data_IF_262367141487
#
_entry.id   IF_262367141487
#
_cell.length_a   1.000
_cell.length_b   1.000
_cell.length_c   1.000
_cell.angle_alpha   90.00
_cell.angle_beta   90.00
_cell.angle_gamma   90.00
#
_symmetry.space_group_name_H-M   'P 1'
#
loop_
_entity.id
_entity.type
_entity.pdbx_description
1 polymer ?
#
# COMPACT_ATOMS: atom_id res chain seq x y z
N UNK A 1 -8.13 -0.36 -23.99
CA UNK A 1 -8.02 0.67 -22.71
C UNK A 1 -7.84 -0.32 -21.66
N UNK A 2 -6.31 -0.74 -21.62
CA UNK A 2 -5.86 -1.80 -20.63
C UNK A 2 -5.51 -1.25 -18.64
N UNK A 3 -6.93 -1.61 -18.36
CA UNK A 3 -6.80 -1.37 -16.84
C UNK A 3 -5.54 -2.03 -16.46
N UNK A 4 -4.75 -1.04 -15.50
CA UNK A 4 -3.92 -1.81 -14.36
C UNK A 4 -4.19 -1.92 -13.23
N UNK A 5 -4.50 -3.10 -12.83
CA UNK A 5 -4.94 -3.61 -11.45
C UNK A 5 -3.67 -4.13 -10.84
N UNK A 6 -3.87 -3.34 -9.30
CA UNK A 6 -3.06 -3.96 -8.28
C UNK A 6 -3.19 -5.65 -8.22
N UNK A 7 -2.56 -6.45 -8.76
CA UNK A 7 -2.50 -7.98 -8.69
C UNK A 7 -1.53 -8.82 -7.86
N UNK A 8 -0.57 -7.80 -7.02
CA UNK A 8 -0.02 -8.80 -6.43
C UNK A 8 1.16 -7.02 -5.64
N UNK A 9 1.76 -7.34 -3.93
CA UNK A 9 2.10 -6.06 -3.72
C UNK A 9 3.31 -7.23 -2.76
N UNK A 10 4.47 -6.76 -2.40
CA UNK A 10 5.74 -7.08 -2.15
C UNK A 10 6.54 -6.33 -1.37
N UNK A 11 6.69 -5.92 -0.50
CA UNK A 11 8.06 -4.87 0.08
C UNK A 11 9.06 -5.81 0.88
N UNK A 12 10.22 -5.10 1.05
CA UNK A 12 11.12 -5.44 1.72
C UNK A 12 11.47 -4.15 2.79
N UNK A 13 12.08 -4.92 4.31
CA UNK A 13 12.09 -4.55 5.17
C UNK A 13 12.89 -4.75 6.14
N UNK A 14 13.62 -4.12 7.22
CA UNK A 14 14.70 -4.26 8.19
C UNK A 14 14.11 -4.95 9.14
N UNK A 15 14.24 -5.84 9.87
CA UNK A 15 14.59 -6.37 11.04
C UNK A 15 15.76 -7.23 11.71
N UNK A 16 15.47 -6.89 12.58
CA UNK A 16 17.19 -7.21 13.32
C UNK A 16 18.51 -6.85 12.40
N UNK A 17 18.46 -5.61 11.47
CA UNK A 17 19.66 -5.26 11.19
C UNK A 17 19.40 -6.29 9.65
N UNK A 18 18.98 -6.69 9.34
CA UNK A 18 18.87 -7.55 8.28
C UNK A 18 17.57 -7.29 7.08
N UNK A 19 17.93 -7.06 6.14
CA UNK A 19 16.77 -7.16 5.21
C UNK A 19 16.28 -8.30 4.60
N UNK A 20 14.91 -8.28 4.88
CA UNK A 20 13.89 -9.10 4.36
C UNK A 20 12.93 -8.85 3.57
N UNK A 21 12.44 -10.09 2.72
CA UNK A 21 11.36 -9.88 1.83
C UNK A 21 10.14 -10.11 2.63
N UNK A 22 8.75 -9.65 2.66
CA UNK A 22 7.50 -9.98 2.56
C UNK A 22 7.21 -11.40 1.94
N UNK A 23 6.46 -12.09 2.13
CA UNK A 23 5.88 -12.75 1.52
C UNK A 23 4.82 -12.10 0.06
N UNK A 24 4.41 -12.66 -0.82
CA UNK A 24 3.71 -11.87 -2.00
C UNK A 24 2.38 -11.90 -1.37
N UNK A 25 1.96 -10.43 -1.31
CA UNK A 25 0.44 -10.63 -1.08
C UNK A 25 0.22 -10.41 -2.52
N UNK A 26 -1.18 -11.22 -2.69
CA UNK A 26 -1.60 -11.73 -3.81
C UNK A 26 -0.99 -12.53 -4.98
N UNK A 27 -1.14 -12.46 -6.13
CA UNK A 27 -0.64 -13.74 -7.32
C UNK A 27 -0.20 -12.58 -8.28
N UNK A 28 1.59 -12.60 -8.40
CA UNK A 28 2.14 -12.15 -9.45
C UNK A 28 2.02 -12.81 -10.96
N UNK A 29 1.77 -12.04 -12.33
CA UNK A 29 1.77 -12.50 -13.00
C UNK A 29 2.60 -12.02 -13.86
N UNK A 30 3.78 -12.33 -14.97
CA UNK A 30 4.38 -11.74 -15.67
C UNK A 30 5.75 -11.05 -15.35
N UNK A 31 6.00 -9.91 -16.38
CA UNK A 31 6.78 -9.22 -15.67
C UNK A 31 6.89 -7.79 -15.12
N UNK A 32 5.81 -7.25 -15.05
CA UNK A 32 5.15 -5.90 -15.02
C UNK A 32 5.14 -5.54 -13.52
N UNK A 33 5.86 -4.98 -13.01
CA UNK A 33 5.69 -4.21 -11.72
C UNK A 33 6.67 -2.82 -11.37
N UNK A 34 5.94 -2.64 -10.68
CA UNK A 34 6.72 -0.72 -10.25
C UNK A 34 7.16 -1.03 -8.69
N UNK A 35 8.66 -0.69 -8.94
CA UNK A 35 9.30 -0.65 -7.46
C UNK A 35 9.34 0.69 -6.87
N UNK A 36 9.42 1.16 -5.65
CA UNK A 36 10.22 2.44 -5.21
C UNK A 36 10.95 1.91 -4.05
N UNK A 37 11.83 2.64 -4.13
CA UNK A 37 13.01 2.46 -3.20
C UNK A 37 13.40 4.04 -2.58
N UNK A 38 12.90 3.57 -0.99
CA UNK A 38 12.99 4.58 -0.42
C UNK A 38 14.72 5.01 0.23
N UNK A 39 15.00 6.70 0.26
CA UNK A 39 16.08 6.52 0.91
C UNK A 39 16.22 5.49 2.29
N UNK A 40 17.06 4.50 2.52
CA UNK A 40 17.13 3.73 4.18
C UNK A 40 17.64 4.43 5.14
N UNK A 41 17.96 6.09 4.68
CA UNK A 41 18.35 6.12 6.51
C UNK A 41 17.23 7.23 6.88
N UNK A 42 16.85 7.84 6.36
CA UNK A 42 15.26 9.01 6.63
C UNK A 42 14.36 8.72 5.95
N UNK A 43 14.16 8.01 5.35
CA UNK A 43 12.85 7.90 4.36
C UNK A 43 11.86 6.83 5.32
N UNK A 44 11.24 7.19 5.10
CA UNK A 44 9.72 6.35 6.28
C UNK A 44 8.10 6.45 5.99
N UNK A 45 7.81 5.65 5.73
CA UNK A 45 6.23 5.66 5.54
C UNK A 45 5.56 6.17 6.61
N UNK A 46 4.26 7.23 6.46
CA UNK A 46 3.91 8.55 7.01
C UNK A 46 2.09 8.12 6.52
N UNK A 47 1.98 7.95 5.14
CA UNK A 47 0.92 7.97 5.23
C UNK A 47 0.27 6.66 3.97
N UNK A 48 -0.94 6.41 3.70
CA UNK A 48 -1.33 5.53 2.46
C UNK A 48 -2.66 6.28 1.93
N UNK A 49 -2.73 6.65 0.92
CA UNK A 49 -3.92 7.33 0.18
C UNK A 49 -4.43 6.38 -1.14
N UNK A 50 -5.09 6.71 -1.77
CA UNK A 50 -5.52 5.84 -2.99
C UNK A 50 -7.16 6.42 -3.57
N UNK A 51 -7.04 5.31 -4.15
CA UNK A 51 -8.75 5.57 -4.93
C UNK A 51 -9.36 3.95 -4.84
N UNK A 52 -10.56 4.05 -4.75
CA UNK A 52 -11.23 2.87 -4.66
C UNK A 52 -12.39 2.68 -5.55
N UNK A 53 -13.28 1.85 -5.98
CA UNK A 53 -14.61 2.14 -6.11
C UNK A 53 -15.10 0.89 -5.60
N UNK A 54 -16.83 1.69 -4.88
CA UNK A 54 -18.18 0.58 -4.41
C UNK A 54 -18.78 0.62 -5.24
N UNK A 55 -18.96 -0.34 -6.33
CA UNK A 55 -20.57 -0.71 -7.16
C UNK A 55 -20.71 -1.99 -6.64
N UNK A 56 -22.04 -2.33 -7.03
CA UNK A 56 -22.93 -3.17 -6.48
C UNK A 56 -22.10 -4.37 -5.63
N UNK A 57 -22.52 -3.95 -4.43
CA UNK A 57 -21.67 -4.55 -3.22
C UNK A 57 -19.95 -5.22 -3.26
N UNK A 58 -19.55 -5.10 -4.33
CA UNK A 58 -18.05 -5.17 -4.36
C UNK A 58 -17.18 -3.73 -4.25
N UNK A 59 -15.99 -4.08 -3.27
CA UNK A 59 -14.78 -3.44 -3.09
C UNK A 59 -13.94 -3.44 -3.75
N UNK A 60 -13.11 -2.54 -3.91
CA UNK A 60 -11.81 -2.76 -5.45
C UNK A 60 -11.11 -1.55 -5.27
N UNK A 61 -10.36 -1.88 -4.41
CA UNK A 61 -8.77 -0.88 -4.61
C UNK A 61 -8.04 0.05 -5.93
N UNK A 62 -8.25 0.75 -6.17
CA UNK A 62 -8.20 1.06 -7.88
C UNK A 62 -6.52 1.35 -7.62
N UNK A 63 -6.13 2.73 -6.83
CA UNK A 63 -4.91 3.03 -6.96
C UNK A 63 -4.67 2.68 -5.75
N UNK A 64 -2.89 3.24 -5.63
CA UNK A 64 -2.29 3.27 -4.01
C UNK A 64 -0.95 4.87 -4.48
N UNK A 65 -0.99 5.37 -3.61
CA UNK A 65 0.15 6.27 -3.33
C UNK A 65 0.31 6.14 -1.81
N UNK A 66 2.23 5.91 -1.84
CA UNK A 66 2.66 5.89 -0.48
C UNK A 66 2.73 7.60 -0.28
N UNK A 67 2.78 7.87 1.17
CA UNK A 67 3.22 8.94 1.62
C UNK A 67 4.46 8.53 2.51
N UNK A 68 5.53 9.21 2.07
CA UNK A 68 6.24 9.42 3.45
C UNK A 68 7.16 10.15 3.83
N UNK A 69 7.93 10.87 4.66
CA UNK A 69 8.67 12.41 5.35
C UNK A 69 8.81 12.78 4.53
N UNK A 70 9.09 12.44 2.92
CA UNK A 70 10.18 13.31 2.33
C UNK A 70 9.33 13.68 0.75
N UNK A 71 8.69 12.40 0.49
CA UNK A 71 7.84 12.28 -0.73
C UNK A 71 6.69 11.70 -0.78
N UNK A 72 6.05 11.68 -2.08
CA UNK A 72 4.90 10.58 -2.71
C UNK A 72 4.84 9.89 -3.59
N UNK A 73 4.82 8.54 -3.71
CA UNK A 73 4.90 7.59 -4.46
C UNK A 73 3.66 7.18 -5.47
N UNK A 74 3.56 6.94 -6.55
CA UNK A 74 2.52 6.74 -6.94
C UNK A 74 1.55 7.87 -7.85
N UNK A 75 -0.10 7.99 -8.32
CA UNK A 75 -0.64 6.36 -8.04
C UNK A 75 -0.19 5.10 -8.98
N UNK A 76 -0.06 4.07 -8.40
CA UNK A 76 0.02 2.87 -8.51
C UNK A 76 -1.43 2.56 -9.05
N UNK A 77 -1.42 1.99 -10.15
CA UNK A 77 -2.82 1.46 -10.47
C UNK A 77 -3.30 2.03 -11.47
N UNK A 78 -5.11 2.36 -11.26
CA UNK A 78 -5.97 2.97 -12.22
C UNK A 78 -6.56 4.22 -11.49
N UNK A 79 -6.09 5.23 -12.09
CA UNK A 79 -6.42 6.34 -11.20
C UNK A 79 -7.16 7.42 -12.29
N UNK A 80 -8.42 7.61 -11.65
CA UNK A 80 -9.52 8.51 -12.82
C UNK A 80 -10.11 9.41 -12.01
N UNK A 81 -10.85 10.56 -11.79
CA UNK A 81 -10.94 11.49 -11.13
C UNK A 81 -12.38 11.44 -10.80
N UNK A 82 -12.97 10.45 -11.39
CA UNK A 82 -14.56 10.12 -11.09
C UNK A 82 -14.39 9.14 -10.07
N UNK A 83 -13.22 8.34 -9.70
CA UNK A 83 -12.97 7.59 -8.58
C UNK A 83 -13.46 8.19 -7.27
N UNK A 84 -13.88 7.48 -5.91
CA UNK A 84 -13.73 7.71 -5.00
C UNK A 84 -12.53 7.88 -3.86
N UNK A 85 -12.09 8.37 -3.42
CA UNK A 85 -10.94 9.01 -2.99
C UNK A 85 -10.69 8.35 -1.33
N UNK A 86 -9.45 7.69 -0.43
CA UNK A 86 -9.31 7.48 0.86
C UNK A 86 -7.87 8.14 0.84
N UNK A 87 -7.79 8.46 2.02
CA UNK A 87 -6.32 9.10 2.78
C UNK A 87 -6.38 8.87 3.97
N UNK A 88 -5.16 8.08 4.56
CA UNK A 88 -4.97 7.34 6.21
C UNK A 88 -3.68 7.97 6.36
N UNK A 89 -3.07 9.06 7.22
CA UNK A 89 -1.87 10.03 7.46
C UNK A 89 -1.73 9.20 8.82
N UNK A 90 -0.66 8.50 8.88
CA UNK A 90 -0.36 8.14 10.68
C UNK A 90 0.80 8.24 11.54
N UNK A 91 1.87 9.08 10.57
CA UNK A 91 2.70 9.70 11.21
C UNK A 91 2.64 11.08 10.76
N UNK A 92 3.81 12.08 11.48
CA UNK A 92 4.80 11.28 12.26
C UNK A 92 5.17 10.48 13.31
N UNK A 93 4.13 10.79 14.29
CA UNK A 93 3.41 10.54 15.69
C UNK A 93 3.58 8.98 15.82
N UNK A 94 3.20 7.97 14.90
CA UNK A 94 3.15 6.56 15.04
C UNK A 94 3.99 6.23 13.72
N UNK A 95 4.72 4.94 13.91
CA UNK A 95 5.23 4.14 12.98
C UNK A 95 4.75 3.42 12.21
N UNK A 96 5.40 2.98 10.89
CA UNK A 96 4.64 2.29 10.23
C UNK A 96 4.83 0.66 11.01
N UNK A 97 4.42 -0.60 11.20
CA UNK A 97 4.31 -1.39 11.48
C UNK A 97 4.02 -2.50 10.63
N UNK A 98 3.77 -2.40 8.90
CA UNK A 98 3.62 -3.70 7.91
C UNK A 98 2.38 -3.34 7.23
N UNK A 99 1.66 -3.97 6.41
CA UNK A 99 0.63 -3.81 5.65
C UNK A 99 -0.13 -4.98 6.21
N UNK A 100 -1.77 -4.81 5.97
CA UNK A 100 -2.64 -5.87 5.98
C UNK A 100 -3.14 -6.01 4.25
N UNK A 101 -3.32 -7.08 3.84
CA UNK A 101 -4.25 -6.77 2.32
C UNK A 101 -4.99 -8.05 1.55
N UNK A 102 -5.94 -8.20 1.19
CA UNK A 102 -6.66 -9.01 0.61
C UNK A 102 -7.32 -9.15 -0.52
N UNK A 103 -7.06 -9.84 -1.23
CA UNK A 103 -7.32 -9.89 -2.86
C UNK A 103 -9.16 -10.30 -3.18
N UNK A 104 -9.51 -9.78 -4.09
CA UNK A 104 -10.81 -11.03 -5.17
C UNK A 104 -9.80 -12.05 -6.01
N UNK A 105 -10.59 -12.75 -6.47
CA UNK A 105 -10.19 -13.43 -7.62
C UNK A 105 -11.55 -13.48 -8.57
N UNK A 106 -11.79 -12.90 -9.15
CA UNK A 106 -12.98 -12.52 -10.29
C UNK A 106 -12.80 -13.80 -11.76
N UNK A 107 -13.23 -14.08 -11.24
CA UNK A 107 -13.46 -15.65 -12.93
C UNK A 107 -12.83 -14.37 -14.31
N UNK A 108 -13.62 -13.38 -14.77
CA UNK A 108 -13.67 -12.64 -15.75
C UNK A 108 -12.30 -11.63 -16.04
N UNK A 109 -11.97 -10.89 -14.67
CA UNK A 109 -10.88 -9.70 -14.57
C UNK A 109 -9.74 -10.58 -13.92
N UNK A 110 -9.70 -11.41 -13.31
CA UNK A 110 -8.59 -11.91 -12.60
C UNK A 110 -8.67 -11.78 -11.13
N UNK A 111 -7.42 -11.62 -10.66
CA UNK A 111 -6.56 -11.26 -9.20
C UNK A 111 -6.97 -9.82 -9.24
N UNK A 112 -7.38 -9.13 -8.04
CA UNK A 112 -7.28 -7.55 -8.09
C UNK A 112 -7.17 -7.38 -6.11
N UNK A 113 -6.55 -6.15 -6.37
CA UNK A 113 -6.51 -5.73 -4.59
C UNK A 113 -8.25 -5.08 -4.00
N UNK A 114 -8.56 -5.93 -3.15
CA UNK A 114 -9.96 -5.99 -2.42
C UNK A 114 -10.04 -4.66 -1.65
N UNK A 115 -8.84 -5.01 -0.29
CA UNK A 115 -8.92 -4.30 0.67
C UNK A 115 -7.31 -3.62 0.81
N UNK A 116 -6.68 -3.11 1.47
CA UNK A 116 -5.68 -2.93 2.03
C UNK A 116 -5.62 -1.87 3.19
N UNK A 117 -4.68 -2.05 4.56
CA UNK A 117 -4.80 -1.70 5.63
C UNK A 117 -3.20 -1.76 6.14
N UNK A 118 -3.13 -0.97 7.02
CA UNK A 118 -1.76 -0.60 7.64
C UNK A 118 -1.47 -0.46 9.33
N UNK A 119 -0.53 -2.06 9.59
CA UNK A 119 0.04 -1.75 10.87
C UNK A 119 0.32 -0.68 11.34
N UNK A 120 0.12 -0.22 12.25
CA UNK A 120 0.60 1.01 12.84
C UNK A 120 1.41 1.00 14.55
N UNK A 121 2.57 1.25 14.87
CA UNK A 121 3.02 1.38 16.30
C UNK A 121 2.86 2.46 16.71
N UNK A 122 2.22 3.06 17.56
CA UNK A 122 2.53 4.43 18.66
C UNK A 122 4.10 4.63 19.04
N UNK A 123 4.45 6.10 19.02
CA UNK A 123 5.45 5.86 19.07
C UNK A 123 5.23 6.48 20.65
N UNK A 124 5.34 5.71 21.61
CA UNK A 124 5.29 6.18 23.64
C UNK A 124 5.93 7.07 23.50
N UNK A 125 5.19 8.50 23.86
CA UNK A 125 6.09 9.35 24.78
C UNK A 125 5.68 8.73 25.97
N UNK A 126 7.20 7.99 25.95
CA UNK A 126 7.86 7.88 27.56
C UNK A 126 7.62 9.29 28.23
N UNK A 127 6.57 9.95 28.51
CA UNK A 127 6.99 11.33 29.23
C UNK A 127 7.46 10.74 31.01
N UNK A 128 8.26 10.47 31.17
CA UNK A 128 8.89 9.97 32.31
C UNK A 128 7.93 11.40 33.37
N UNK A 129 7.31 11.47 34.04
CA UNK A 129 6.23 11.52 35.01
C UNK A 129 7.62 11.55 36.46
#
# INVERSE_FOLDING_TARGET
>A
MHSYRIRSFQYQYIEDRLLKLSPVYGHHVGANFETVEFNVVDEYIIGLSGTYESSGGIRKVLSLCFETNVDKYGPFGTHFDCHQQFSFRFGPENRFGGFYASFHNDRQYGISLATIGVYVRPLRNLRTA
#
